data_IF_426287975846
#
_entry.id   IF_426287975846
#
_cell.length_a   1.000
_cell.length_b   1.000
_cell.length_c   1.000
_cell.angle_alpha   90.00
_cell.angle_beta   90.00
_cell.angle_gamma   90.00
#
_symmetry.space_group_name_H-M   'P 1'
#
loop_
_entity.id
_entity.type
_entity.pdbx_description
1 polymer ?
#
# COMPACT_ATOMS: atom_id res chain seq x y z
N UNK A 1 14.55 -0.97 -15.77
CA UNK A 1 14.31 -1.86 -14.49
C UNK A 1 12.79 -2.73 -14.84
N UNK A 2 12.11 -1.95 -14.75
CA UNK A 2 10.10 -2.64 -14.92
C UNK A 2 10.01 -3.21 -15.85
N UNK A 3 10.58 -2.52 -17.57
CA UNK A 3 10.37 -2.79 -18.53
C UNK A 3 11.11 -4.35 -18.51
N UNK A 4 12.44 -4.56 -18.11
CA UNK A 4 12.86 -5.51 -18.25
C UNK A 4 12.84 -6.77 -17.49
N UNK A 5 11.83 -6.48 -16.56
CA UNK A 5 11.34 -7.21 -15.38
C UNK A 5 10.25 -7.70 -15.58
N UNK A 6 9.16 -7.08 -16.49
CA UNK A 6 7.88 -7.68 -17.21
C UNK A 6 7.92 -8.87 -17.54
N UNK A 7 8.64 -9.10 -18.96
CA UNK A 7 8.83 -10.13 -19.76
C UNK A 7 9.02 -11.37 -18.89
N UNK A 8 10.00 -11.51 -17.40
CA UNK A 8 10.16 -12.49 -16.80
C UNK A 8 9.61 -12.58 -15.67
N UNK A 9 8.46 -11.75 -15.64
CA UNK A 9 7.28 -11.99 -14.70
C UNK A 9 7.58 -11.47 -13.00
N UNK A 10 8.12 -10.30 -13.81
CA UNK A 10 9.15 -9.64 -12.57
C UNK A 10 8.55 -8.06 -12.14
N UNK A 11 8.86 -7.70 -11.23
CA UNK A 11 8.06 -6.20 -10.91
C UNK A 11 9.73 -5.54 -10.43
N UNK A 12 9.49 -4.28 -10.17
CA UNK A 12 10.33 -3.37 -9.14
C UNK A 12 10.24 -4.16 -7.89
N UNK A 13 9.14 -4.64 -7.27
CA UNK A 13 9.25 -5.40 -5.98
C UNK A 13 9.65 -6.48 -5.91
N UNK A 14 10.28 -7.06 -7.04
CA UNK A 14 11.50 -8.41 -6.55
C UNK A 14 12.77 -7.77 -6.14
N UNK A 15 13.00 -6.82 -6.19
CA UNK A 15 14.13 -5.98 -5.70
C UNK A 15 13.77 -5.37 -4.16
N UNK A 16 12.98 -4.70 -4.20
CA UNK A 16 12.58 -3.46 -3.31
C UNK A 16 12.05 -4.32 -1.66
N UNK A 17 11.73 -5.85 -1.63
CA UNK A 17 10.98 -6.43 -0.96
C UNK A 17 12.56 -7.24 -0.21
N UNK A 18 13.30 -7.90 -0.86
CA UNK A 18 14.60 -8.10 -0.33
C UNK A 18 15.34 -7.62 0.01
N UNK A 19 15.42 -5.80 -0.29
CA UNK A 19 16.06 -4.70 0.06
C UNK A 19 15.73 -4.49 1.75
N UNK A 20 14.28 -4.42 1.86
CA UNK A 20 13.04 -4.50 3.27
C UNK A 20 13.05 -5.77 4.23
N UNK A 21 13.76 -6.41 3.44
CA UNK A 21 14.13 -7.57 4.79
C UNK A 21 15.13 -7.46 5.51
N UNK A 22 16.20 -6.88 4.19
CA UNK A 22 17.62 -6.86 4.55
C UNK A 22 17.60 -5.74 5.74
N UNK A 23 16.80 -4.41 5.72
CA UNK A 23 17.34 -3.32 6.09
C UNK A 23 16.02 -3.79 7.43
N UNK A 24 15.23 -4.32 7.57
CA UNK A 24 15.07 -4.92 8.75
C UNK A 24 15.58 -5.88 9.80
N UNK A 25 16.35 -6.46 9.06
CA UNK A 25 17.31 -7.60 10.05
C UNK A 25 18.15 -6.68 10.37
N UNK A 26 18.81 -5.97 9.68
CA UNK A 26 19.94 -4.73 10.18
C UNK A 26 19.51 -4.13 11.56
N UNK A 27 17.93 -3.15 11.21
CA UNK A 27 17.63 -2.87 12.30
C UNK A 27 17.23 -3.69 13.52
N UNK A 28 16.45 -4.52 13.15
CA UNK A 28 16.68 -5.55 14.17
C UNK A 28 17.55 -6.08 15.09
N UNK A 29 19.25 -6.08 14.99
CA UNK A 29 19.86 -6.23 15.40
C UNK A 29 20.80 -5.06 16.12
N UNK A 30 20.03 -4.20 16.32
CA UNK A 30 20.72 -2.89 16.96
C UNK A 30 20.14 -2.69 17.95
N UNK A 31 21.05 -2.49 18.93
CA UNK A 31 20.39 -2.62 20.92
C UNK A 31 19.85 -1.62 21.26
N UNK A 32 19.48 -0.40 20.58
CA UNK A 32 18.52 0.42 20.31
C UNK A 32 17.22 0.30 19.76
N UNK A 33 17.12 -0.88 19.06
CA UNK A 33 15.45 -1.18 18.03
C UNK A 33 14.74 -2.55 18.99
N UNK A 34 13.60 -2.04 19.52
CA UNK A 34 12.87 -3.07 19.97
C UNK A 34 12.23 -3.97 18.63
N UNK A 35 12.76 -4.64 18.25
CA UNK A 35 12.45 -5.51 16.39
C UNK A 35 11.32 -6.31 16.61
N UNK A 36 10.23 -5.85 17.70
CA UNK A 36 8.77 -6.53 17.45
C UNK A 36 7.99 -5.35 17.20
N UNK A 37 8.33 -3.59 17.25
CA UNK A 37 7.73 -2.53 17.00
C UNK A 37 8.88 -1.67 16.08
N UNK A 38 9.02 -2.25 14.96
CA UNK A 38 9.27 -1.62 13.62
C UNK A 38 7.99 -1.35 12.99
N UNK A 39 7.85 -0.32 12.54
CA UNK A 39 6.07 -0.03 11.63
C UNK A 39 6.70 0.03 10.53
N UNK A 40 5.90 0.06 9.38
CA UNK A 40 6.03 0.43 7.80
C UNK A 40 5.41 1.94 7.81
N UNK A 41 5.65 2.80 7.31
CA UNK A 41 4.67 4.19 7.07
C UNK A 41 5.34 5.14 5.99
N UNK A 42 4.73 5.20 4.72
CA UNK A 42 4.57 5.68 3.75
C UNK A 42 3.78 6.52 2.87
N UNK A 43 4.54 7.47 2.27
CA UNK A 43 3.82 8.57 1.88
C UNK A 43 3.90 7.97 -0.02
N UNK A 44 2.45 8.38 -0.93
CA UNK A 44 2.67 7.73 -2.53
C UNK A 44 3.20 7.00 -2.56
N UNK A 45 4.79 6.75 -3.57
CA UNK A 45 5.08 5.03 -4.08
C UNK A 45 5.10 4.84 -2.36
N UNK A 46 5.91 5.38 -1.37
CA UNK A 46 5.93 4.47 0.09
C UNK A 46 4.84 3.94 0.54
N UNK A 47 3.29 4.73 -0.09
CA UNK A 47 2.51 4.19 0.35
C UNK A 47 2.08 3.02 -0.44
N UNK A 48 2.27 2.75 -1.78
CA UNK A 48 2.09 1.86 -2.80
C UNK A 48 3.21 0.67 -1.44
N UNK A 49 3.96 0.76 -1.26
CA UNK A 49 5.10 -0.27 -0.63
C UNK A 49 4.53 -0.98 0.61
N UNK A 50 3.74 0.44 1.46
CA UNK A 50 3.11 -0.37 2.87
C UNK A 50 2.17 -1.17 2.04
N UNK A 51 1.64 -1.21 1.10
CA UNK A 51 0.60 -2.29 0.87
C UNK A 51 1.22 -3.24 0.16
N UNK A 52 2.34 -3.45 -0.30
CA UNK A 52 3.11 -5.00 -1.31
C UNK A 52 3.95 -5.45 -0.49
N UNK A 53 4.92 -4.03 0.85
CA UNK A 53 6.48 -5.26 1.33
C UNK A 53 5.86 -5.68 2.39
N UNK A 54 4.82 -5.14 3.38
CA UNK A 54 4.64 -6.12 4.78
C UNK A 54 4.34 -7.08 4.87
N UNK A 55 3.31 -7.64 3.54
CA UNK A 55 2.66 -8.96 3.26
C UNK A 55 3.67 -9.71 3.22
N UNK A 56 5.19 -9.48 2.50
CA UNK A 56 5.79 -10.58 2.69
C UNK A 56 7.29 -10.25 3.57
N UNK A 57 7.45 -9.12 3.90
CA UNK A 57 8.13 -8.93 5.29
C UNK A 57 7.27 -8.78 6.54
N UNK A 58 7.47 -9.82 6.96
CA UNK A 58 6.29 -10.04 8.44
C UNK A 58 6.57 -9.39 9.48
N UNK A 59 8.10 -8.77 9.71
CA UNK A 59 9.00 -8.47 10.49
C UNK A 59 8.31 -7.10 10.92
N UNK A 60 7.31 -6.14 10.16
CA UNK A 60 6.75 -5.05 10.47
C UNK A 60 5.57 -5.28 10.98
N UNK A 61 5.34 -4.89 12.17
CA UNK A 61 4.29 -5.01 13.07
C UNK A 61 3.32 -4.13 12.70
N UNK A 62 3.10 -3.19 11.97
CA UNK A 62 1.86 -2.09 11.53
C UNK A 62 2.42 -1.80 10.14
N UNK A 63 1.20 -1.35 9.12
CA UNK A 63 1.41 -0.92 8.12
C UNK A 63 0.82 0.50 7.73
N UNK A 64 1.18 1.80 7.69
CA UNK A 64 0.16 2.94 7.14
C UNK A 64 0.72 3.52 5.48
N UNK A 65 -0.74 3.38 4.95
CA UNK A 65 -0.42 3.87 3.41
C UNK A 65 -1.08 5.06 3.71
N UNK A 66 -0.07 5.91 3.19
CA UNK A 66 -0.41 7.05 3.07
C UNK A 66 -0.69 7.58 0.98
N UNK A 67 -1.88 8.00 0.81
CA UNK A 67 -1.73 9.37 -0.45
C UNK A 67 -1.87 8.42 -1.62
N UNK A 68 -1.68 6.52 -1.73
CA UNK A 68 -1.75 6.13 -2.47
C UNK A 68 -2.77 4.52 -2.45
N UNK A 69 -3.81 4.83 -1.44
CA UNK A 69 -4.91 3.41 -1.40
C UNK A 69 -6.14 4.24 -2.76
N UNK A 70 -6.23 3.09 -3.22
CA UNK A 70 -7.07 3.42 -4.43
C UNK A 70 -8.28 2.10 -4.72
N UNK A 71 -8.52 2.08 -6.17
CA UNK A 71 -8.97 0.97 -6.42
C UNK A 71 -8.03 0.88 -7.36
N UNK A 72 -7.37 -0.16 -8.37
CA UNK A 72 -6.41 -0.12 -8.80
C UNK A 72 -6.33 -0.35 -10.11
N UNK A 73 -7.67 -0.80 -10.84
CA UNK A 73 -8.12 -0.61 -12.00
C UNK A 73 -8.62 0.97 -12.60
N UNK A 74 -8.88 2.05 -11.65
CA UNK A 74 -9.36 3.34 -11.71
C UNK A 74 -7.89 3.88 -12.04
N UNK A 75 -7.13 3.54 -10.70
CA UNK A 75 -5.81 4.38 -10.86
C UNK A 75 -5.32 4.03 -11.87
N UNK A 76 -5.04 2.88 -12.12
CA UNK A 76 -3.68 2.66 -13.04
C UNK A 76 -4.03 2.56 -14.83
N UNK A 77 -5.25 1.81 -14.90
CA UNK A 77 -5.67 1.75 -16.69
C UNK A 77 -6.83 1.88 -17.10
N UNK A 78 -7.61 2.58 -16.45
CA UNK A 78 -8.64 3.17 -17.02
C UNK A 78 -8.56 4.76 -17.55
N UNK A 79 -9.38 4.29 -18.88
CA UNK A 79 -8.98 5.98 -19.43
C UNK A 79 -9.88 7.11 -19.36
N UNK A 80 -10.52 6.51 -18.34
CA UNK A 80 -12.25 7.41 -17.89
C UNK A 80 -11.63 8.21 -16.59
N UNK A 81 -10.64 7.71 -15.73
CA UNK A 81 -10.16 8.35 -14.57
C UNK A 81 -9.12 9.37 -14.86
N UNK A 82 -9.15 10.65 -14.87
CA UNK A 82 -8.33 11.64 -15.16
C UNK A 82 -6.75 11.50 -13.85
N UNK A 83 -7.11 10.41 -13.19
CA UNK A 83 -6.16 10.42 -12.13
C UNK A 83 -5.12 9.05 -12.57
N UNK A 84 -5.77 8.42 -14.01
CA UNK A 84 -5.16 7.22 -14.26
C UNK A 84 -3.53 7.09 -14.58
N UNK A 85 -2.83 6.59 -14.07
CA UNK A 85 -1.26 6.29 -14.70
C UNK A 85 -1.46 5.84 -15.95
N UNK A 86 -2.62 5.27 -17.04
CA UNK A 86 -1.91 5.27 -18.04
C UNK A 86 -1.76 6.41 -18.97
N UNK A 87 -1.78 7.67 -18.69
CA UNK A 87 -2.00 8.83 -18.84
C UNK A 87 -0.30 9.48 -18.84
N UNK A 88 0.77 8.71 -17.93
CA UNK A 88 1.73 9.03 -17.20
C UNK A 88 2.80 8.21 -18.22
N UNK A 89 4.23 8.46 -17.74
CA UNK A 89 5.42 7.58 -18.20
C UNK A 89 5.70 6.77 -17.11
N UNK A 90 5.36 6.56 -16.45
CA UNK A 90 5.45 6.13 -15.10
C UNK A 90 5.22 4.44 -14.99
N UNK A 91 6.09 4.01 -15.78
CA UNK A 91 5.86 2.17 -16.04
C UNK A 91 6.05 1.53 -15.20
N UNK A 92 6.37 2.01 -13.67
CA UNK A 92 7.04 0.92 -12.89
C UNK A 92 6.01 0.75 -11.94
N UNK A 93 4.60 1.79 -12.12
CA UNK A 93 2.90 1.48 -12.31
C UNK A 93 2.70 0.25 -11.77
N UNK A 94 2.72 -0.30 -13.27
CA UNK A 94 2.33 -1.44 -13.92
C UNK A 94 3.13 -2.69 -13.98
N UNK A 95 3.02 -3.23 -12.61
CA UNK A 95 3.10 -4.42 -12.30
C UNK A 95 2.67 -5.57 -12.77
N UNK A 96 3.39 -6.99 -13.24
CA UNK A 96 3.51 -7.83 -13.99
C UNK A 96 2.00 -8.65 -12.74
N UNK A 97 0.97 -9.04 -13.53
CA UNK A 97 -0.46 -9.76 -13.36
C UNK A 97 -0.86 -9.08 -11.90
N UNK A 98 -0.55 -8.04 -11.57
CA UNK A 98 -1.29 -7.65 -10.35
C UNK A 98 -2.46 -7.29 -10.41
N UNK A 99 -2.79 -6.52 -11.00
CA UNK A 99 -4.25 -5.75 -11.53
C UNK A 99 -5.46 -7.31 -12.03
N UNK A 100 -4.68 -8.55 -12.16
CA UNK A 100 -5.77 -9.35 -12.20
C UNK A 100 -5.76 -10.33 -11.28
N UNK A 101 -5.23 -9.96 -10.13
CA UNK A 101 -4.73 -10.85 -8.96
C UNK A 101 -5.32 -10.33 -7.88
N UNK A 102 -4.86 -9.11 -7.32
CA UNK A 102 -5.24 -8.61 -5.73
C UNK A 102 -5.78 -6.71 -6.92
N UNK A 103 -7.06 -6.58 -6.03
CA UNK A 103 -7.23 -4.94 -5.76
C UNK A 103 -6.47 -4.48 -4.51
N UNK A 104 -6.53 -2.96 -4.02
CA UNK A 104 -6.07 -2.99 -3.06
C UNK A 104 -6.52 -3.25 -1.88
N UNK A 105 -7.88 -3.58 -1.72
CA UNK A 105 -8.52 -4.11 -0.19
C UNK A 105 -8.41 -5.69 -0.14
N UNK A 106 -7.41 -6.27 -1.39
CA UNK A 106 -7.14 -7.85 -1.23
C UNK A 106 -5.72 -7.71 -0.65
N UNK A 107 -5.13 -7.12 -1.22
CA UNK A 107 -3.49 -6.69 -1.12
C UNK A 107 -3.07 -6.10 0.54
N UNK A 108 -4.37 -5.48 1.36
CA UNK A 108 -4.43 -4.89 2.77
C UNK A 108 -4.46 -6.17 3.29
N UNK A 109 -5.54 -6.70 2.75
CA UNK A 109 -6.18 -8.20 3.80
C UNK A 109 -4.48 -8.88 3.53
N UNK A 110 -3.93 -8.95 3.18
CA UNK A 110 -2.52 -9.44 3.47
C UNK A 110 -1.86 -9.05 4.72
N UNK A 111 -2.18 -8.07 4.72
CA UNK A 111 -1.02 -7.42 5.96
C UNK A 111 -2.11 -8.17 7.44
N UNK A 112 -3.36 -8.45 7.71
CA UNK A 112 -3.92 -9.07 8.80
C UNK A 112 -3.71 -10.26 8.87
N UNK A 113 -3.03 -10.21 10.65
CA UNK A 113 -4.47 -9.80 11.52
C UNK A 113 -3.32 -8.32 11.97
N UNK A 114 -2.24 -7.74 11.74
CA UNK A 114 -1.42 -6.87 12.12
C UNK A 114 -1.98 -5.86 11.95
N UNK A 115 -1.92 -4.67 12.57
CA UNK A 115 -2.67 -3.00 12.23
C UNK A 115 -2.17 -2.91 11.16
N UNK A 116 -3.47 -2.26 10.36
CA UNK A 116 -3.02 -1.53 9.28
C UNK A 116 -3.97 0.09 9.08
N UNK A 117 -3.62 0.97 8.40
CA UNK A 117 -4.29 2.54 8.45
C UNK A 117 -4.02 2.71 6.55
N UNK A 118 -4.80 3.50 6.49
CA UNK A 118 -4.84 4.52 5.51
C UNK A 118 -4.73 6.27 5.71
N UNK A 119 -4.07 7.01 5.41
CA UNK A 119 -4.17 8.46 5.10
C UNK A 119 -4.54 8.90 4.52
N UNK A 120 -5.29 9.91 4.15
CA UNK A 120 -5.66 10.13 2.65
C UNK A 120 -5.90 11.81 3.34
N UNK A 121 -5.72 12.68 2.43
CA UNK A 121 -5.73 14.37 1.93
C UNK A 121 -6.86 14.13 1.08
N UNK A 122 -8.26 15.38 1.72
CA UNK A 122 -9.07 15.12 0.43
C UNK A 122 -9.07 16.05 -1.09
N UNK A 123 -7.71 16.76 -1.11
CA UNK A 123 -7.51 17.60 -1.93
C UNK A 123 -6.02 16.69 -2.52
N UNK A 124 -6.06 15.64 -2.25
CA UNK A 124 -4.96 14.51 -2.69
C UNK A 124 -5.61 14.46 -4.70
N UNK A 125 -4.91 15.48 -5.59
CA UNK A 125 -5.17 14.72 -6.87
C UNK A 125 -4.17 12.91 -7.26
N UNK A 126 -4.32 12.43 -6.81
CA UNK A 126 -3.95 10.95 -6.96
C UNK A 126 -5.19 10.16 -7.23
N UNK A 127 -6.12 10.41 -6.69
CA UNK A 127 -7.70 9.42 -6.51
C UNK A 127 -8.41 10.31 -5.89
N UNK A 128 -9.98 10.02 -6.63
CA UNK A 128 -11.25 10.65 -5.30
C UNK A 128 -11.39 9.56 -4.41
N UNK A 129 -12.14 10.75 -3.82
CA UNK A 129 -12.08 9.69 -2.08
C UNK A 129 -13.54 8.55 -2.09
N UNK A 130 -14.22 8.37 -2.98
CA UNK A 130 -15.05 7.59 -3.44
C UNK A 130 -15.06 6.17 -3.95
N UNK A 131 -13.41 6.13 -4.40
CA UNK A 131 -12.87 5.16 -4.57
C UNK A 131 -11.91 4.18 -3.89
N UNK A 132 -11.53 5.25 -2.88
CA UNK A 132 -10.89 4.73 -1.80
C UNK A 132 -11.51 4.41 -0.35
N UNK A 133 -12.55 5.12 -0.29
CA UNK A 133 -13.84 4.81 0.78
C UNK A 133 -14.05 3.54 0.26
N UNK A 134 -14.56 2.92 -0.78
CA UNK A 134 -15.43 1.82 -1.58
C UNK A 134 -14.32 0.84 -1.14
N UNK A 135 -13.04 0.93 -2.16
CA UNK A 135 -12.02 0.08 -1.21
C UNK A 135 -12.07 -0.30 0.45
N UNK A 136 -11.58 0.71 0.78
CA UNK A 136 -11.28 0.51 2.51
C UNK A 136 -12.57 -0.18 3.34
N UNK A 137 -13.87 0.17 2.45
CA UNK A 137 -15.06 -0.49 3.18
C UNK A 137 -14.83 -1.89 3.04
N UNK A 138 -14.51 -2.34 2.23
CA UNK A 138 -13.86 -3.60 1.90
C UNK A 138 -12.90 -4.01 3.42
N UNK A 139 -11.74 -3.39 3.33
CA UNK A 139 -10.50 -3.94 4.65
C UNK A 139 -11.25 -3.68 5.34
N UNK A 140 -12.23 -2.77 5.68
CA UNK A 140 -12.89 -2.67 7.39
C UNK A 140 -13.82 -3.79 7.42
N UNK A 141 -14.60 -4.06 6.54
CA UNK A 141 -15.57 -5.75 6.91
C UNK A 141 -14.79 -6.77 7.14
N UNK A 142 -12.95 -7.19 6.45
CA UNK A 142 -12.56 -8.21 6.77
C UNK A 142 -12.08 -7.99 8.06
N UNK A 143 -11.38 -7.17 8.31
CA UNK A 143 -11.04 -6.81 10.04
C UNK A 143 -12.04 -6.71 11.55
N UNK A 144 -13.45 -6.06 10.96
CA UNK A 144 -14.36 -6.46 11.66
C UNK A 144 -15.44 -7.06 11.96
N UNK A 145 -15.84 -7.47 10.64
CA UNK A 145 -16.87 -8.36 10.72
C UNK A 145 -16.14 -9.69 10.35
N UNK A 146 -15.15 -10.09 10.04
CA UNK A 146 -14.34 -11.36 9.93
C UNK A 146 -13.52 -11.58 10.74
N UNK A 147 -12.83 -10.72 11.13
CA UNK A 147 -11.93 -11.31 12.21
C UNK A 147 -12.47 -10.67 13.55
N UNK A 148 -13.29 -9.78 13.96
CA UNK A 148 -13.16 -9.56 15.29
C UNK A 148 -12.55 -8.55 15.48
N UNK A 149 -11.40 -7.95 14.36
CA UNK A 149 -10.53 -6.82 15.46
C UNK A 149 -10.33 -5.62 14.70
N UNK A 150 -11.66 -4.95 14.48
CA UNK A 150 -11.62 -3.88 13.97
C UNK A 150 -11.05 -2.66 14.66
N UNK A 151 -10.53 -2.18 15.83
CA UNK A 151 -9.43 -1.60 16.24
C UNK A 151 -8.10 -1.64 15.14
N UNK A 152 -7.90 -2.49 15.10
CA UNK A 152 -6.81 -3.01 13.90
C UNK A 152 -6.98 -2.26 12.67
N UNK A 153 -7.87 -1.79 12.46
CA UNK A 153 -8.10 -1.20 10.94
C UNK A 153 -9.06 0.22 10.80
N UNK A 154 -7.47 1.11 9.78
CA UNK A 154 -8.26 2.65 10.99
C UNK A 154 -8.09 3.15 9.19
N UNK A 155 -8.90 4.29 8.64
CA UNK A 155 -8.79 5.19 7.57
C UNK A 155 -8.91 6.75 8.29
N UNK A 156 -8.18 7.75 7.46
CA UNK A 156 -8.10 8.74 8.51
C UNK A 156 -8.13 10.02 7.39
N UNK A 157 -8.94 10.96 7.14
CA UNK A 157 -9.35 11.19 6.27
C UNK A 157 -8.85 13.24 6.78
N UNK A 158 -8.25 14.07 6.22
CA UNK A 158 -7.88 15.44 6.68
C UNK A 158 -8.29 16.10 5.45
N UNK A 159 -7.89 17.37 5.85
CA UNK A 159 -8.13 18.73 4.97
C UNK A 159 -6.84 18.73 4.46
N UNK A 160 -6.64 18.18 2.98
CA UNK A 160 -5.46 18.83 2.87
C UNK A 160 -4.77 18.25 1.73
N UNK A 161 -3.97 18.68 0.94
CA UNK A 161 -2.95 18.21 -0.38
C UNK A 161 -2.54 16.56 -0.34
N UNK A 162 -1.64 16.24 -1.38
CA UNK A 162 -0.71 14.69 -1.67
C UNK A 162 0.19 15.07 -0.04
N UNK A 163 -0.14 14.96 0.93
CA UNK A 163 1.08 14.87 2.15
C UNK A 163 0.82 13.72 3.06
N UNK A 164 1.84 13.84 4.20
CA UNK A 164 1.85 13.17 5.18
C UNK A 164 0.95 14.37 6.28
N UNK A 165 0.37 13.79 6.76
CA UNK A 165 -0.81 14.78 7.76
C UNK A 165 -0.37 14.21 9.53
N UNK A 166 0.25 13.16 9.84
CA UNK A 166 1.02 12.68 10.95
C UNK A 166 -0.31 12.74 12.35
#
# INVERSE_FOLDING_TARGET
LQRKANPLKRTLFSIIVPQHQQIVDWLSSLPQVDSRRIAFYGLSYGGKMAMRVPPLVKNYCLSICSADFNDWIWKNVSTRSPYSYVWTGEYEIFEFDLGNTFNYAEMAALIAPRPFMVERGHFDGVAPDETVAYEFAKVRHLYQARLGIGDRCRIEWFVGPHTIHG
#
